data_IF_814116177656
#
_entry.id   IF_814116177656
#
_cell.length_a   1.000
_cell.length_b   1.000
_cell.length_c   1.000
_cell.angle_alpha   90.00
_cell.angle_beta   90.00
_cell.angle_gamma   90.00
#
_symmetry.space_group_name_H-M   'P 1'
#
loop_
_entity.id
_entity.type
_entity.pdbx_description
1 polymer ?
#
# COMPACT_ATOMS: atom_id res chain seq x y z
N UNK A 1 14.87 28.83 -8.93
CA UNK A 1 13.92 29.44 -8.79
C UNK A 1 13.01 27.92 -8.64
N UNK A 2 12.31 27.95 -7.69
CA UNK A 2 11.53 26.47 -7.48
C UNK A 2 9.89 27.01 -7.79
N UNK A 3 10.05 26.45 -9.20
CA UNK A 3 8.19 26.66 -9.41
C UNK A 3 7.28 25.47 -8.50
N UNK A 4 7.30 25.83 -6.96
CA UNK A 4 6.28 25.57 -6.44
C UNK A 4 4.81 26.04 -6.48
N UNK A 5 4.55 26.18 -7.53
CA UNK A 5 3.02 25.91 -8.60
C UNK A 5 2.53 25.13 -7.70
N UNK A 6 2.34 25.19 -6.09
CA UNK A 6 1.39 24.28 -5.71
C UNK A 6 -0.13 24.26 -6.03
N UNK A 7 -0.30 22.83 -6.97
CA UNK A 7 -1.19 22.42 -8.15
C UNK A 7 -2.57 22.14 -7.14
N UNK A 8 -2.53 22.63 -5.61
CA UNK A 8 -3.61 21.86 -4.89
C UNK A 8 -3.28 23.19 -3.76
N UNK A 9 -4.99 24.14 -3.94
CA UNK A 9 -4.96 24.75 -2.71
C UNK A 9 -5.33 24.87 -1.94
N UNK A 10 -4.85 25.76 -0.77
CA UNK A 10 -4.89 25.65 1.18
C UNK A 10 -6.62 24.65 1.26
N UNK A 11 -7.49 25.20 0.73
CA UNK A 11 -8.40 24.98 0.75
C UNK A 11 -9.28 24.36 -0.66
N UNK A 12 -8.86 23.05 -0.87
CA UNK A 12 -9.25 22.38 -1.96
C UNK A 12 -10.31 21.91 -2.02
N UNK A 13 -10.58 21.17 -1.62
CA UNK A 13 -12.09 20.23 -1.16
C UNK A 13 -12.87 20.12 0.34
N UNK A 14 -13.41 19.38 0.64
CA UNK A 14 -14.20 19.26 1.95
C UNK A 14 -14.94 17.67 1.60
N UNK A 15 -14.53 16.83 2.60
CA UNK A 15 -15.11 15.69 2.67
C UNK A 15 -16.53 15.59 3.86
N UNK A 16 -17.30 15.58 3.81
CA UNK A 16 -18.34 15.58 4.60
C UNK A 16 -18.96 14.17 5.10
N UNK A 17 -19.35 14.11 6.19
CA UNK A 17 -20.26 12.42 6.39
C UNK A 17 -21.61 12.90 6.59
N UNK A 18 -22.20 12.17 5.74
CA UNK A 18 -23.78 12.69 6.13
C UNK A 18 -23.81 11.07 6.79
N UNK A 19 -25.47 10.80 7.47
CA UNK A 19 -25.75 9.84 8.46
C UNK A 19 -25.07 8.52 8.28
N UNK A 20 -25.83 7.88 6.95
CA UNK A 20 -25.20 6.63 5.94
C UNK A 20 -24.64 6.90 4.80
N UNK A 21 -23.83 7.96 4.54
CA UNK A 21 -22.80 8.52 3.27
C UNK A 21 -21.59 9.02 3.10
N UNK A 22 -21.09 9.73 2.38
CA UNK A 22 -19.85 10.56 2.66
C UNK A 22 -20.18 11.67 1.25
N UNK A 23 -19.54 12.80 1.24
CA UNK A 23 -19.90 13.68 0.24
C UNK A 23 -18.77 14.16 0.04
N UNK A 24 -17.79 14.91 -1.11
CA UNK A 24 -17.15 15.38 -1.29
C UNK A 24 -18.00 17.10 -1.84
N UNK A 25 -16.76 18.07 -1.73
CA UNK A 25 -17.54 19.18 -2.34
C UNK A 25 -16.52 19.99 -2.64
N UNK A 26 -15.97 20.37 -3.84
CA UNK A 26 -14.50 21.40 -3.90
C UNK A 26 -15.05 22.80 -4.04
N UNK A 27 -14.09 23.34 -3.18
CA UNK A 27 -14.03 24.49 -2.40
C UNK A 27 -13.43 25.50 -3.60
N UNK A 28 -14.17 25.85 -4.93
CA UNK A 28 -13.81 27.06 -5.97
C UNK A 28 -12.21 26.86 -5.68
N UNK A 29 -11.68 25.27 -5.65
CA UNK A 29 -9.73 25.23 -6.03
C UNK A 29 -9.77 25.46 -7.04
N UNK A 30 -8.39 25.23 -7.91
CA UNK A 30 -7.59 26.11 -8.95
C UNK A 30 -7.89 25.30 -10.10
N UNK A 31 -7.44 24.41 -9.87
CA UNK A 31 -7.53 23.22 -10.94
C UNK A 31 -8.55 22.21 -10.76
N UNK A 32 -9.34 22.27 -9.92
CA UNK A 32 -10.64 21.76 -10.24
C UNK A 32 -10.14 20.32 -8.91
N UNK A 33 -11.39 19.29 -8.83
CA UNK A 33 -11.82 18.73 -7.82
C UNK A 33 -12.05 16.91 -8.97
N UNK A 34 -11.80 16.01 -9.24
CA UNK A 34 -12.01 14.73 -9.91
C UNK A 34 -11.94 13.68 -9.43
N UNK A 35 -13.05 12.77 -9.39
CA UNK A 35 -13.85 11.82 -8.99
C UNK A 35 -13.63 10.72 -10.00
N UNK A 36 -12.97 9.85 -9.81
CA UNK A 36 -12.79 8.50 -10.54
C UNK A 36 -12.47 8.96 -12.24
N UNK A 37 -11.78 10.33 -12.30
CA UNK A 37 -11.78 10.92 -13.57
C UNK A 37 -12.56 12.21 -14.24
N UNK A 38 -13.46 12.11 -13.52
CA UNK A 38 -14.59 13.14 -13.85
C UNK A 38 -14.35 14.17 -13.35
N UNK A 39 -14.16 15.62 -13.58
CA UNK A 39 -14.41 16.41 -13.01
C UNK A 39 -15.22 16.60 -11.78
N UNK A 40 -15.91 17.22 -10.46
CA UNK A 40 -16.90 17.21 -9.45
C UNK A 40 -17.31 18.65 -8.84
N UNK A 41 -18.04 19.43 -8.86
CA UNK A 41 -17.87 20.12 -7.69
C UNK A 41 -18.58 19.79 -6.65
N UNK A 42 -19.58 19.09 -6.63
CA UNK A 42 -20.42 17.92 -5.59
C UNK A 42 -20.63 17.28 -6.03
N UNK A 43 -20.77 15.59 -5.09
CA UNK A 43 -20.41 13.86 -5.48
C UNK A 43 -21.03 13.20 -4.00
N UNK A 44 -21.57 12.40 -4.23
CA UNK A 44 -21.40 11.23 -3.43
C UNK A 44 -20.17 10.63 -3.80
N UNK A 45 -19.34 10.15 -2.10
CA UNK A 45 -18.44 8.89 -2.37
C UNK A 45 -18.58 7.83 -2.19
N UNK A 46 -18.42 6.97 -3.26
CA UNK A 46 -18.56 5.64 -3.13
C UNK A 46 -17.52 4.81 -2.87
N UNK A 47 -16.92 4.46 -1.73
CA UNK A 47 -15.84 3.42 -1.30
C UNK A 47 -15.83 2.49 -2.22
N UNK A 48 -14.72 1.69 -2.59
CA UNK A 48 -13.26 2.42 -3.13
C UNK A 48 -13.45 3.41 -4.14
N UNK A 49 -13.08 4.68 -3.96
CA UNK A 49 -13.01 6.01 -4.81
C UNK A 49 -11.49 6.49 -4.97
N UNK A 50 -11.43 6.79 -6.22
CA UNK A 50 -9.71 7.98 -6.71
C UNK A 50 -10.49 9.14 -6.55
N UNK A 51 -9.96 10.01 -5.91
CA UNK A 51 -9.85 11.28 -5.77
C UNK A 51 -8.58 11.99 -6.21
N UNK A 52 -8.78 13.16 -7.41
CA UNK A 52 -7.61 13.89 -7.53
C UNK A 52 -7.68 15.10 -7.73
N UNK A 53 -6.66 16.08 -7.04
CA UNK A 53 -6.89 17.29 -6.65
C UNK A 53 -6.19 18.65 -7.97
N UNK A 54 -6.77 18.69 -8.94
CA UNK A 54 -6.18 19.24 -10.29
C UNK A 54 -5.52 17.90 -11.40
N UNK A 55 -6.15 18.29 -12.66
CA UNK A 55 -5.33 16.88 -13.30
C UNK A 55 -3.97 16.50 -13.52
N UNK A 56 -3.13 17.26 -13.16
CA UNK A 56 -1.68 17.10 -12.92
C UNK A 56 -1.09 16.85 -11.49
N UNK A 57 -2.46 16.95 -10.62
CA UNK A 57 -2.12 16.61 -8.98
C UNK A 57 -2.21 15.51 -8.48
N UNK A 58 -1.80 15.16 -7.08
CA UNK A 58 -1.97 13.78 -6.49
C UNK A 58 -3.68 13.07 -6.84
N UNK A 59 -3.33 12.11 -6.42
CA UNK A 59 -4.20 11.66 -6.68
C UNK A 59 -4.42 10.49 -4.63
N UNK A 60 -5.49 10.68 -4.51
CA UNK A 60 -6.05 10.13 -2.84
C UNK A 60 -6.81 8.98 -3.60
N UNK A 61 -6.76 7.93 -2.49
CA UNK A 61 -7.80 6.56 -2.36
C UNK A 61 -8.97 6.73 -1.36
N UNK A 62 -9.94 7.01 -1.88
CA UNK A 62 -11.10 7.02 -0.30
C UNK A 62 -11.35 5.66 -0.18
N UNK A 63 -11.17 5.03 0.83
CA UNK A 63 -11.49 3.83 1.10
C UNK A 63 -12.12 3.51 2.50
N UNK A 64 -13.12 2.94 2.97
CA UNK A 64 -14.11 2.56 4.23
C UNK A 64 -13.83 0.81 4.60
N UNK A 65 -12.97 0.74 5.58
CA UNK A 65 -13.17 -0.78 6.24
C UNK A 65 -14.59 -0.80 7.16
N UNK A 66 -15.32 -1.51 6.53
CA UNK A 66 -16.52 -1.78 7.14
C UNK A 66 -16.46 -3.00 7.18
N UNK A 67 -15.57 -3.21 8.81
CA UNK A 67 -15.56 -4.10 9.71
C UNK A 67 -16.93 -4.41 9.80
N UNK A 68 -17.44 -5.38 9.49
CA UNK A 68 -18.56 -6.29 9.72
C UNK A 68 -18.42 -6.32 10.88
N UNK A 69 -19.88 -6.32 11.88
CA UNK A 69 -19.97 -6.91 13.40
C UNK A 69 -19.41 -7.56 13.36
N UNK A 70 -18.40 -7.57 14.46
CA UNK A 70 -17.64 -8.66 15.21
C UNK A 70 -17.93 -9.26 16.22
N UNK A 71 -19.29 -10.21 15.74
CA UNK A 71 -19.96 -10.32 16.55
C UNK A 71 -18.88 -11.74 17.95
N UNK A 72 -19.28 -10.90 19.15
CA UNK A 72 -17.86 -10.98 20.20
C UNK A 72 -18.20 -12.27 20.67
N UNK A 73 -19.05 -12.92 20.47
CA UNK A 73 -19.41 -14.39 20.70
C UNK A 73 -18.98 -15.74 19.85
N UNK A 74 -18.33 -14.99 18.44
CA UNK A 74 -17.67 -16.22 17.77
C UNK A 74 -16.30 -16.26 18.15
N UNK A 75 -16.00 -17.39 18.59
CA UNK A 75 -14.84 -17.72 18.95
C UNK A 75 -14.46 -18.56 17.38
N UNK A 76 -13.07 -17.62 16.96
CA UNK A 76 -12.09 -17.91 15.85
C UNK A 76 -11.53 -18.54 16.29
N UNK A 77 -11.75 -19.63 15.67
CA UNK A 77 -10.55 -20.84 16.13
C UNK A 77 -9.43 -20.93 14.34
N UNK A 78 -8.34 -20.42 15.45
CA UNK A 78 -7.00 -20.50 14.25
C UNK A 78 -6.66 -21.50 13.43
N UNK A 79 -6.28 -21.26 12.53
CA UNK A 79 -5.80 -22.78 12.06
C UNK A 79 -4.60 -22.96 12.54
N UNK A 80 -4.44 -24.24 13.39
CA UNK A 80 -3.33 -25.07 13.56
C UNK A 80 -2.39 -24.67 12.57
N UNK A 81 -1.14 -24.13 12.64
CA UNK A 81 -0.16 -23.73 11.58
C UNK A 81 0.60 -25.26 11.49
N UNK A 82 0.65 -25.90 10.65
CA UNK A 82 1.05 -27.35 10.72
C UNK A 82 2.63 -27.07 11.10
N UNK A 83 3.53 -27.18 11.93
CA UNK A 83 4.64 -27.25 11.97
C UNK A 83 5.48 -27.94 11.21
N UNK A 84 5.78 -26.98 10.18
CA UNK A 84 6.84 -27.77 9.17
C UNK A 84 7.58 -28.40 9.92
N UNK A 85 8.23 -29.46 9.85
CA UNK A 85 9.44 -30.15 10.70
C UNK A 85 10.50 -30.28 8.78
N UNK A 86 11.34 -29.38 8.75
CA UNK A 86 12.06 -29.04 8.17
C UNK A 86 13.34 -30.90 7.95
N UNK A 87 12.82 -31.22 6.92
CA UNK A 87 13.45 -32.77 6.98
C UNK A 87 14.90 -32.65 6.63
N UNK A 88 15.63 -33.02 7.43
CA UNK A 88 16.97 -33.59 7.17
C UNK A 88 17.37 -33.96 6.01
N UNK A 89 18.49 -33.76 5.30
CA UNK A 89 19.28 -34.63 4.62
C UNK A 89 19.79 -34.26 3.20
N UNK A 90 20.80 -33.57 3.17
CA UNK A 90 22.13 -33.55 1.84
C UNK A 90 23.31 -34.14 2.10
N UNK A 91 23.56 -34.87 1.81
CA UNK A 91 24.26 -35.93 1.82
C UNK A 91 26.18 -34.97 1.24
N UNK A 92 27.38 -34.96 2.14
CA UNK A 92 27.99 -34.14 1.43
C UNK A 92 29.58 -34.96 0.18
N UNK A 93 29.39 -34.30 -0.35
CA UNK A 93 29.90 -34.32 -1.62
C UNK A 93 31.23 -33.94 -1.13
N UNK A 94 32.31 -34.77 -0.87
CA UNK A 94 33.60 -34.97 -0.89
C UNK A 94 34.22 -35.15 -2.39
N UNK A 95 34.92 -33.72 -2.71
CA UNK A 95 35.65 -34.04 -3.40
C UNK A 95 37.16 -33.49 -2.89
N UNK A 96 38.10 -34.12 -3.08
CA UNK A 96 38.96 -35.23 -3.36
C UNK A 96 40.14 -33.46 -3.86
N UNK A 97 41.44 -33.45 -2.85
CA UNK A 97 42.62 -32.81 -3.41
C UNK A 97 43.67 -33.50 -4.34
N UNK A 98 43.90 -33.00 -5.30
CA UNK A 98 45.33 -33.62 -5.99
C UNK A 98 46.87 -32.55 -5.60
N UNK A 99 47.90 -33.32 -5.23
CA UNK A 99 49.20 -33.14 -4.86
C UNK A 99 49.98 -31.79 -6.20
N UNK A 100 50.16 -30.64 -5.29
CA UNK A 100 51.54 -29.94 -5.95
C UNK A 100 51.79 -29.27 -4.90
N UNK A 101 52.97 -28.61 -5.15
CA UNK A 101 53.94 -29.44 -5.03
C UNK A 101 55.39 -28.93 -4.07
N UNK A 102 56.04 -29.77 -3.27
CA UNK A 102 56.91 -29.64 -1.98
C UNK A 102 58.20 -28.92 -3.13
N UNK A 103 58.62 -27.23 -2.19
CA UNK A 103 59.56 -27.47 -2.00
C UNK A 103 60.05 -26.55 -1.13
N UNK A 104 60.78 -26.94 -0.28
CA UNK A 104 61.42 -26.08 0.79
C UNK A 104 62.86 -25.52 0.27
N UNK A 105 63.31 -24.75 0.50
CA UNK A 105 64.53 -24.18 1.13
C UNK A 105 65.17 -24.20 2.30
N UNK A 106 65.49 -25.07 2.24
CA UNK A 106 66.51 -25.05 3.36
C UNK A 106 67.20 -23.35 4.14
N UNK A 107 67.39 -23.91 5.50
CA UNK A 107 68.95 -23.23 6.23
C UNK A 107 68.70 -21.67 6.42
#
# INVERSE_FOLDING_TARGET
MISDAAVVSARHLEICKDDESYRICDLNSTNGTYLNGVRVTEAVLEPPCHIRLGADGPELTFLLDSCLEANPNETLVAPMAPLLMESASRPVSVNERPLWGLDQPSR
#
